data_IF_347225446557
#
_entry.id   IF_347225446557
#
_cell.length_a   1.000
_cell.length_b   1.000
_cell.length_c   1.000
_cell.angle_alpha   90.00
_cell.angle_beta   90.00
_cell.angle_gamma   90.00
#
_symmetry.space_group_name_H-M   'P 1'
#
loop_
_entity.id
_entity.type
_entity.pdbx_description
1 polymer ?
#
# COMPACT_ATOMS: atom_id res chain seq x y z
N UNK A 1 6.03 22.80 -27.17
CA UNK A 1 5.04 22.45 -27.27
C UNK A 1 4.31 22.75 -28.79
N UNK A 2 4.83 23.61 -29.54
CA UNK A 2 4.51 24.15 -31.05
C UNK A 2 4.82 23.38 -31.76
N UNK A 3 5.95 22.00 -31.81
CA UNK A 3 6.34 21.09 -32.65
C UNK A 3 5.68 19.91 -32.66
N UNK A 4 5.53 19.28 -33.66
CA UNK A 4 5.46 18.03 -33.63
C UNK A 4 5.93 16.89 -32.75
N UNK A 5 7.11 17.35 -31.79
CA UNK A 5 7.67 16.80 -31.04
C UNK A 5 7.37 15.63 -30.45
N UNK A 6 6.44 15.34 -29.55
CA UNK A 6 5.37 14.91 -28.65
C UNK A 6 4.88 13.55 -29.41
N UNK A 7 4.35 13.78 -30.66
CA UNK A 7 3.58 12.98 -31.33
C UNK A 7 4.41 12.48 -32.06
N UNK A 8 5.78 13.16 -32.69
CA UNK A 8 6.88 11.90 -32.95
C UNK A 8 7.30 10.89 -31.92
N UNK A 9 7.76 11.32 -30.27
CA UNK A 9 7.82 10.45 -29.72
C UNK A 9 7.11 9.47 -29.33
N UNK A 10 5.87 9.62 -29.36
CA UNK A 10 4.81 9.02 -29.03
C UNK A 10 4.36 7.21 -29.80
N UNK A 11 4.69 8.45 -31.25
CA UNK A 11 4.12 7.10 -32.73
C UNK A 11 5.18 6.61 -33.02
N UNK A 12 6.42 7.02 -33.26
CA UNK A 12 7.47 6.83 -33.93
C UNK A 12 8.57 5.53 -32.91
N UNK A 13 8.85 6.38 -31.56
CA UNK A 13 9.67 5.70 -31.16
C UNK A 13 9.57 4.86 -29.93
N UNK A 14 8.24 5.62 -28.95
CA UNK A 14 7.69 4.68 -28.33
C UNK A 14 7.44 3.06 -27.98
N UNK A 15 6.99 2.86 -29.40
CA UNK A 15 6.82 1.22 -29.73
C UNK A 15 7.69 0.14 -30.02
N UNK A 16 8.30 1.22 -30.51
CA UNK A 16 9.81 0.63 -30.70
C UNK A 16 10.74 0.30 -29.58
N UNK A 17 11.61 -1.46 -29.20
CA UNK A 17 11.56 -1.44 -27.85
C UNK A 17 12.78 -0.97 -27.61
N UNK A 18 14.09 -0.40 -28.57
CA UNK A 18 15.06 -0.25 -28.94
C UNK A 18 15.07 1.41 -28.13
N UNK A 19 14.15 2.01 -28.29
CA UNK A 19 13.92 3.60 -28.29
C UNK A 19 13.11 3.37 -26.78
N UNK A 20 12.43 2.84 -26.42
CA UNK A 20 10.79 2.79 -25.44
C UNK A 20 11.25 3.87 -23.88
N UNK A 21 12.28 2.84 -24.00
CA UNK A 21 12.94 3.24 -22.24
C UNK A 21 13.26 4.92 -22.60
N UNK A 22 14.67 5.53 -23.37
CA UNK A 22 14.46 6.53 -23.17
C UNK A 22 13.39 7.78 -23.84
N UNK A 23 12.53 7.06 -24.46
CA UNK A 23 11.60 7.56 -25.01
C UNK A 23 10.40 8.11 -23.97
N UNK A 24 9.89 7.30 -22.71
CA UNK A 24 9.00 7.39 -21.98
C UNK A 24 10.04 8.27 -21.17
N UNK A 25 11.27 7.97 -20.68
CA UNK A 25 12.13 9.25 -19.90
C UNK A 25 11.61 10.41 -20.33
N UNK A 26 11.90 10.96 -21.28
CA UNK A 26 11.81 12.06 -22.19
C UNK A 26 10.04 12.76 -22.06
N UNK A 27 9.14 11.75 -22.10
CA UNK A 27 8.03 12.03 -21.80
C UNK A 27 7.76 12.17 -20.81
N UNK A 28 8.01 11.68 -19.62
CA UNK A 28 7.99 12.16 -18.21
C UNK A 28 8.79 13.86 -17.85
N UNK A 29 10.59 13.66 -18.08
CA UNK A 29 10.07 14.95 -18.29
C UNK A 29 9.45 16.16 -18.94
N UNK A 30 8.33 16.19 -20.08
CA UNK A 30 7.90 17.11 -20.58
C UNK A 30 6.51 16.88 -19.61
N UNK A 31 5.76 15.76 -18.92
CA UNK A 31 4.82 15.83 -18.03
C UNK A 31 5.19 16.53 -16.36
N UNK A 32 6.63 16.71 -16.25
CA UNK A 32 6.85 17.75 -15.08
C UNK A 32 6.88 18.96 -15.62
N UNK A 33 6.19 19.49 -16.34
CA UNK A 33 6.39 20.73 -16.85
C UNK A 33 5.05 21.44 -16.67
N UNK A 34 4.79 22.69 -15.75
CA UNK A 34 4.03 23.10 -15.36
C UNK A 34 3.58 24.59 -16.23
N UNK A 35 3.20 24.48 -17.02
CA UNK A 35 2.96 25.56 -18.20
C UNK A 35 1.51 26.14 -18.07
N UNK A 36 1.15 27.33 -17.79
CA UNK A 36 -0.61 27.41 -18.23
C UNK A 36 -0.48 27.71 -19.63
N UNK A 37 -1.78 27.30 -20.37
CA UNK A 37 -2.26 27.38 -21.51
C UNK A 37 -2.05 26.09 -22.26
N UNK A 38 -1.85 25.17 -22.00
CA UNK A 38 -0.90 24.23 -22.67
C UNK A 38 -1.79 22.78 -22.58
N UNK A 39 -2.75 22.64 -21.75
CA UNK A 39 -3.85 22.04 -21.06
C UNK A 39 -3.70 20.98 -22.70
N UNK A 40 -4.37 21.46 -23.30
CA UNK A 40 -4.83 20.40 -24.69
C UNK A 40 -4.18 19.45 -24.87
N UNK A 41 -2.48 20.18 -24.96
CA UNK A 41 -1.39 19.17 -25.41
C UNK A 41 -0.85 18.34 -24.75
N UNK A 42 -1.19 18.55 -23.20
CA UNK A 42 -0.67 17.33 -21.90
C UNK A 42 -1.70 16.07 -21.87
N UNK A 43 -3.21 17.17 -22.66
CA UNK A 43 -4.31 15.75 -22.32
C UNK A 43 -4.46 14.77 -23.70
N UNK A 44 -4.07 15.48 -24.79
CA UNK A 44 -3.80 14.90 -26.07
C UNK A 44 -2.31 13.74 -25.82
N UNK A 45 -1.38 14.28 -25.25
CA UNK A 45 0.09 13.84 -25.02
C UNK A 45 -0.43 12.20 -24.20
N UNK A 46 -1.09 12.54 -22.75
CA UNK A 46 -1.77 11.32 -22.07
C UNK A 46 -2.36 10.66 -22.73
N UNK A 47 -3.68 11.19 -23.53
CA UNK A 47 -4.37 9.89 -23.88
C UNK A 47 -3.44 8.88 -25.40
N UNK A 48 -2.44 9.77 -25.95
CA UNK A 48 -1.38 8.74 -27.29
C UNK A 48 -0.88 8.01 -26.40
N UNK A 49 -0.10 8.27 -25.22
CA UNK A 49 0.68 7.85 -24.63
C UNK A 49 -0.20 6.69 -24.19
N UNK A 50 -1.29 6.45 -23.53
CA UNK A 50 -2.00 5.46 -22.74
C UNK A 50 -2.89 4.75 -24.18
N UNK A 51 -2.95 5.03 -24.97
CA UNK A 51 -3.31 4.36 -26.05
C UNK A 51 -2.24 3.60 -26.52
N UNK A 52 -0.97 3.91 -26.82
CA UNK A 52 0.20 2.93 -27.04
C UNK A 52 0.61 1.91 -26.15
N UNK A 53 0.25 2.39 -24.90
CA UNK A 53 0.66 1.59 -23.82
C UNK A 53 -0.17 0.03 -23.76
N UNK A 54 -1.70 0.55 -23.76
CA UNK A 54 -2.18 -0.06 -24.22
C UNK A 54 -1.91 -1.71 -25.11
N UNK A 55 -1.26 -1.15 -26.28
CA UNK A 55 -1.06 -2.03 -27.49
C UNK A 55 0.48 -2.81 -26.65
N UNK A 56 1.20 -2.23 -25.90
CA UNK A 56 2.57 -2.30 -25.84
C UNK A 56 2.54 -3.43 -24.47
N UNK A 57 1.70 -3.04 -23.46
CA UNK A 57 0.94 -4.01 -22.46
C UNK A 57 -0.18 -4.15 -22.15
N UNK A 58 -0.93 -4.97 -21.99
CA UNK A 58 -1.94 -5.15 -22.13
C UNK A 58 -2.70 -4.55 -20.82
N UNK A 59 -4.02 -4.75 -20.44
CA UNK A 59 -4.26 -4.22 -18.48
C UNK A 59 -4.43 -6.07 -18.17
N UNK A 60 -4.51 -6.98 -19.02
CA UNK A 60 -4.73 -8.13 -18.18
C UNK A 60 -3.25 -8.79 -17.73
N UNK A 61 -2.05 -7.84 -18.31
CA UNK A 61 -0.87 -8.43 -17.86
C UNK A 61 -0.78 -8.73 -16.05
N UNK A 62 -0.48 -9.35 -16.34
CA UNK A 62 0.53 -10.17 -14.57
C UNK A 62 2.06 -9.36 -14.60
N UNK A 63 1.94 -7.79 -14.33
CA UNK A 63 3.39 -7.33 -13.94
C UNK A 63 4.04 -7.95 -13.63
N UNK A 64 3.84 -8.28 -12.24
CA UNK A 64 4.52 -8.78 -10.80
C UNK A 64 5.17 -9.78 -11.85
N UNK A 65 4.81 -10.55 -12.37
CA UNK A 65 5.18 -11.88 -12.82
C UNK A 65 6.25 -11.70 -14.44
N UNK A 66 5.33 -10.63 -14.55
CA UNK A 66 6.21 -10.52 -15.92
C UNK A 66 7.69 -9.35 -15.72
N UNK A 67 7.62 -9.11 -14.88
CA UNK A 67 8.76 -7.76 -14.31
C UNK A 67 9.88 -8.99 -13.76
N UNK A 68 9.57 -10.14 -12.56
CA UNK A 68 10.28 -11.16 -12.32
C UNK A 68 10.88 -12.18 -13.01
N UNK A 69 10.13 -12.64 -14.45
CA UNK A 69 11.09 -13.04 -15.54
C UNK A 69 11.15 -11.97 -16.37
N UNK A 70 10.95 -10.45 -16.50
CA UNK A 70 11.33 -9.62 -17.30
C UNK A 70 13.49 -9.82 -17.62
N UNK A 71 13.75 -9.12 -18.32
CA UNK A 71 15.20 -8.71 -18.48
C UNK A 71 15.41 -7.14 -18.43
N UNK A 72 16.51 -6.62 -17.80
CA UNK A 72 16.32 -5.59 -17.09
C UNK A 72 16.06 -4.16 -18.22
N UNK A 73 15.54 -4.51 -19.61
CA UNK A 73 15.14 -3.20 -20.75
C UNK A 73 13.67 -3.42 -20.15
N UNK A 74 13.04 -4.41 -19.50
CA UNK A 74 11.62 -4.92 -19.51
C UNK A 74 11.87 -3.77 -17.82
N UNK A 75 11.95 -4.53 -16.91
CA UNK A 75 12.48 -4.02 -15.90
C UNK A 75 12.51 -2.46 -15.84
N UNK A 76 13.39 -1.93 -16.59
CA UNK A 76 13.71 -0.63 -16.25
C UNK A 76 12.46 0.06 -17.16
N UNK A 77 11.64 -0.31 -18.10
CA UNK A 77 10.22 0.04 -18.11
C UNK A 77 9.29 0.05 -17.42
N UNK A 78 9.25 -0.89 -16.53
CA UNK A 78 7.70 -1.02 -15.59
C UNK A 78 8.72 0.30 -14.95
N UNK A 79 10.04 0.52 -14.57
CA UNK A 79 10.09 1.88 -13.44
C UNK A 79 9.74 3.07 -14.28
N UNK A 80 10.30 2.99 -15.18
CA UNK A 80 10.05 3.99 -16.18
C UNK A 80 8.60 4.99 -16.49
N UNK A 81 7.75 3.74 -16.66
CA UNK A 81 6.22 4.01 -17.07
C UNK A 81 6.12 4.18 -15.36
N UNK A 82 6.24 3.33 -14.06
CA UNK A 82 5.90 4.16 -12.99
C UNK A 82 6.23 5.64 -12.82
N UNK A 83 7.02 5.74 -12.96
CA UNK A 83 7.43 7.49 -12.85
C UNK A 83 7.07 8.36 -13.99
N UNK A 84 6.42 8.27 -15.29
CA UNK A 84 5.62 8.65 -16.08
C UNK A 84 4.38 9.11 -15.37
N UNK A 85 3.53 7.90 -14.98
CA UNK A 85 2.45 8.03 -14.47
C UNK A 85 1.96 8.97 -12.76
N UNK A 86 3.13 8.26 -12.30
CA UNK A 86 3.19 9.01 -11.11
C UNK A 86 3.90 10.46 -10.88
N UNK A 87 4.19 11.00 -12.25
CA UNK A 87 4.71 12.54 -12.48
C UNK A 87 3.10 12.73 -13.41
N UNK A 88 3.02 12.17 -14.34
CA UNK A 88 1.78 13.31 -14.92
C UNK A 88 0.56 13.20 -14.23
N UNK A 89 0.37 12.25 -13.38
CA UNK A 89 -1.03 12.22 -12.31
C UNK A 89 -0.97 13.25 -11.07
N UNK A 90 0.60 13.84 -10.84
CA UNK A 90 0.71 14.14 -9.67
C UNK A 90 0.57 16.48 -10.34
N UNK A 91 1.14 16.22 -11.45
CA UNK A 91 0.79 17.34 -12.25
C UNK A 91 -0.29 17.98 -12.65
N UNK A 92 -0.74 16.93 -13.00
CA UNK A 92 -2.26 16.94 -14.72
C UNK A 92 -2.96 16.11 -13.64
N UNK A 93 -3.09 15.61 -12.49
CA UNK A 93 -4.23 14.70 -12.10
C UNK A 93 -5.61 14.94 -12.86
N UNK A 94 -5.97 16.23 -12.57
CA UNK A 94 -7.23 17.42 -12.50
C UNK A 94 -7.57 17.38 -13.97
N UNK A 95 -6.41 17.09 -14.53
CA UNK A 95 -6.86 17.27 -16.77
C UNK A 95 -7.09 16.00 -16.63
N UNK A 96 -6.55 15.10 -16.28
CA UNK A 96 -6.47 13.64 -16.82
C UNK A 96 -8.06 13.41 -16.25
N UNK A 97 -8.62 13.48 -15.36
CA UNK A 97 -9.90 13.22 -14.43
C UNK A 97 -10.83 13.14 -16.00
N UNK A 98 -10.65 14.73 -16.64
CA UNK A 98 -11.14 14.93 -17.90
C UNK A 98 -11.40 13.48 -19.02
N UNK A 99 -10.93 12.78 -19.00
CA UNK A 99 -10.61 11.74 -20.32
C UNK A 99 -10.88 10.58 -19.36
N UNK A 100 -12.34 9.73 -19.69
CA UNK A 100 -12.82 8.72 -18.95
C UNK A 100 -12.47 7.48 -19.62
N UNK A 101 -11.99 7.26 -20.24
CA UNK A 101 -10.94 5.82 -20.48
C UNK A 101 -9.63 5.52 -19.70
N UNK A 102 -9.08 6.76 -19.99
CA UNK A 102 -7.19 6.27 -20.02
C UNK A 102 -7.41 6.61 -18.60
N UNK A 103 -8.00 7.59 -18.18
CA UNK A 103 -7.60 7.78 -16.41
C UNK A 103 -8.07 6.62 -15.91
N UNK A 104 -8.95 5.74 -15.67
CA UNK A 104 -9.08 4.86 -14.84
C UNK A 104 -7.90 3.66 -15.20
N UNK A 105 -7.86 3.52 -16.24
CA UNK A 105 -6.80 2.50 -16.72
C UNK A 105 -5.11 3.15 -16.52
N UNK A 106 -4.79 4.13 -16.55
CA UNK A 106 -3.70 4.65 -15.59
C UNK A 106 -3.83 4.62 -14.44
N UNK A 107 -4.50 4.44 -13.59
CA UNK A 107 -5.11 4.25 -12.12
C UNK A 107 -4.56 2.48 -12.12
N UNK A 108 -5.32 2.10 -12.76
CA UNK A 108 -5.02 0.42 -12.71
C UNK A 108 -3.59 0.07 -13.09
N UNK A 109 -2.91 0.53 -14.05
CA UNK A 109 -1.62 0.49 -14.76
C UNK A 109 -1.00 0.57 -13.14
N UNK A 110 -0.91 1.82 -11.89
CA UNK A 110 -0.88 1.85 -11.08
C UNK A 110 -0.50 0.83 -10.31
N UNK A 111 -1.80 0.22 -10.11
CA UNK A 111 -2.36 -0.99 -9.19
C UNK A 111 -1.55 -1.99 -9.02
N UNK A 112 -1.07 -2.53 -11.02
CA UNK A 112 -0.65 -3.64 -11.38
C UNK A 112 1.21 -3.18 -10.77
N UNK A 113 1.43 -2.36 -11.14
CA UNK A 113 2.63 -2.00 -10.95
C UNK A 113 2.74 -1.77 -9.38
N UNK A 114 2.31 -1.20 -8.25
CA UNK A 114 2.38 -1.73 -6.74
C UNK A 114 2.47 -2.69 -6.64
N UNK A 115 1.76 -4.01 -7.00
CA UNK A 115 2.63 -5.25 -7.08
C UNK A 115 3.85 -6.05 -7.05
N UNK A 116 4.80 -5.48 -7.81
CA UNK A 116 6.05 -5.60 -8.17
C UNK A 116 6.65 -5.89 -6.97
N UNK A 117 7.50 -7.21 -6.70
CA UNK A 117 8.05 -7.31 -5.83
C UNK A 117 9.69 -6.55 -5.62
N UNK A 118 9.52 -5.04 -5.64
CA UNK A 118 11.00 -4.14 -6.03
C UNK A 118 10.44 -2.73 -4.83
N UNK A 119 11.30 -2.76 -4.48
CA UNK A 119 10.72 -1.98 -3.50
C UNK A 119 11.36 -0.30 -3.76
N UNK A 120 12.28 0.10 -5.12
CA UNK A 120 12.36 1.45 -5.57
C UNK A 120 11.14 1.90 -6.59
N UNK A 121 10.69 0.57 -7.19
CA UNK A 121 9.14 0.75 -7.84
C UNK A 121 8.07 0.80 -6.56
N UNK A 122 7.84 0.55 -5.72
CA UNK A 122 7.12 0.59 -4.94
C UNK A 122 6.50 1.53 -4.21
N UNK A 123 8.25 2.39 -3.74
CA UNK A 123 8.41 3.67 -3.60
C UNK A 123 7.50 5.11 -3.99
N UNK A 124 7.99 4.72 -5.34
CA UNK A 124 7.52 5.56 -6.33
C UNK A 124 6.28 5.82 -6.90
N UNK A 125 5.32 4.69 -6.57
CA UNK A 125 3.98 3.94 -6.56
C UNK A 125 3.24 4.99 -5.18
N UNK A 126 3.70 4.74 -4.14
CA UNK A 126 3.55 5.36 -2.59
C UNK A 126 3.62 6.26 -2.71
N UNK A 127 4.34 7.47 -3.01
CA UNK A 127 4.47 8.78 -3.26
C UNK A 127 2.93 9.58 -3.92
N UNK A 128 2.68 8.39 -5.06
CA UNK A 128 1.68 9.14 -5.74
C UNK A 128 0.26 8.87 -4.61
N UNK A 129 0.32 7.46 -4.27
CA UNK A 129 -1.23 6.92 -3.80
C UNK A 129 -1.04 7.94 -2.05
N UNK A 130 -0.34 8.00 -1.83
CA UNK A 130 0.06 8.75 -0.69
C UNK A 130 -0.99 10.56 -1.02
N UNK A 131 -0.54 11.11 -2.10
CA UNK A 131 -0.78 12.42 -2.14
C UNK A 131 -1.99 12.73 -2.32
N UNK A 132 -2.66 11.11 -3.09
CA UNK A 132 -3.80 11.22 -3.88
C UNK A 132 -4.80 11.21 -2.61
N UNK A 133 -4.43 10.04 -1.90
CA UNK A 133 -5.43 10.04 -0.51
C UNK A 133 -5.65 11.14 0.43
N UNK A 134 -3.98 11.60 0.21
CA UNK A 134 -4.37 12.96 1.15
C UNK A 134 -4.90 13.64 0.52
N UNK A 135 -5.10 14.15 -0.68
CA UNK A 135 -5.96 15.31 -1.07
C UNK A 135 -7.09 14.82 -1.08
N UNK A 136 -7.38 13.39 -1.29
CA UNK A 136 -9.10 12.72 -1.44
C UNK A 136 -9.52 12.84 0.21
N UNK A 137 -9.01 12.53 0.68
CA UNK A 137 -9.28 13.14 2.17
C UNK A 137 -9.01 14.85 3.10
N UNK A 138 -8.52 15.72 2.15
CA UNK A 138 -9.45 17.09 2.29
C UNK A 138 -10.23 17.51 1.97
N UNK A 139 -10.19 17.05 0.42
CA UNK A 139 -11.41 17.95 -0.74
C UNK A 139 -12.54 17.15 0.91
N UNK A 140 -13.14 16.21 1.63
CA UNK A 140 -13.75 15.60 1.90
C UNK A 140 -14.34 16.08 3.65
N UNK A 141 -12.89 16.90 4.26
CA UNK A 141 -12.90 17.60 5.38
C UNK A 141 -13.50 19.14 5.06
N UNK A 142 -13.18 19.61 3.70
CA UNK A 142 -13.32 20.54 3.12
C UNK A 142 -14.94 21.20 2.99
N UNK A 143 -15.21 20.00 2.30
CA UNK A 143 -16.84 19.69 1.89
C UNK A 143 -17.61 19.76 2.91
N UNK A 144 -16.99 18.84 3.65
CA UNK A 144 -18.62 18.53 4.98
C UNK A 144 -19.42 17.08 4.08
N UNK A 145 -19.12 17.45 2.70
CA UNK A 145 -19.81 16.10 2.09
C UNK A 145 -19.09 14.42 2.11
N UNK A 146 -20.07 13.77 2.08
CA UNK A 146 -19.55 12.26 2.45
C UNK A 146 -19.04 11.68 1.11
N UNK A 147 -17.56 11.26 0.60
CA UNK A 147 -17.22 10.27 -0.72
C UNK A 147 -18.04 10.08 -1.75
N UNK A 148 -19.52 9.35 -1.31
CA UNK A 148 -20.46 8.79 -1.55
C UNK A 148 -20.76 9.43 -2.75
N UNK A 149 -20.79 10.88 -2.27
CA UNK A 149 -21.95 11.64 -2.87
C UNK A 149 -20.97 12.75 -3.60
N UNK A 150 -19.70 12.45 -3.97
CA UNK A 150 -18.65 13.46 -4.65
C UNK A 150 -18.82 12.26 -6.16
N UNK A 151 -19.00 12.87 -7.02
CA UNK A 151 -18.72 12.42 -8.49
C UNK A 151 -17.11 11.90 -8.80
N UNK A 152 -16.47 12.76 -8.35
CA UNK A 152 -14.93 12.81 -8.66
C UNK A 152 -14.48 11.64 -7.86
N UNK A 153 -14.97 10.88 -6.89
CA UNK A 153 -14.20 9.63 -5.89
C UNK A 153 -14.58 8.74 -7.03
N UNK A 154 -15.95 8.36 -7.03
CA UNK A 154 -16.39 7.06 -8.00
C UNK A 154 -15.49 6.58 -8.79
N UNK A 155 -14.89 7.53 -9.61
CA UNK A 155 -13.14 7.25 -10.43
C UNK A 155 -12.12 6.33 -9.56
N UNK A 156 -12.20 7.28 -8.47
CA UNK A 156 -11.03 6.46 -7.80
C UNK A 156 -11.46 4.92 -6.71
N UNK A 157 -12.69 4.63 -6.56
CA UNK A 157 -13.22 3.86 -5.82
C UNK A 157 -12.52 2.46 -5.93
N UNK A 158 -12.37 1.94 -7.19
CA UNK A 158 -12.06 0.86 -7.12
C UNK A 158 -10.68 0.43 -7.13
N UNK A 159 -9.48 1.54 -7.35
CA UNK A 159 -8.50 1.77 -7.42
C UNK A 159 -8.18 1.62 -5.93
N UNK A 160 -8.63 2.59 -5.10
CA UNK A 160 -8.63 2.76 -3.56
C UNK A 160 -8.59 0.93 -2.90
N UNK A 161 -9.82 0.64 -3.61
CA UNK A 161 -9.98 -0.26 -2.82
C UNK A 161 -8.72 -1.41 -3.33
N UNK A 162 -8.18 -2.02 -3.87
CA UNK A 162 -6.54 -2.18 -4.48
C UNK A 162 -5.31 -2.02 -3.58
N UNK A 163 -5.90 -0.69 -3.51
CA UNK A 163 -4.45 0.04 -2.61
C UNK A 163 -4.65 -0.50 -1.43
N UNK A 164 -5.33 -0.50 -0.71
CA UNK A 164 -5.94 -0.25 0.77
C UNK A 164 -5.22 -2.19 0.81
N UNK A 165 -5.63 -2.99 -0.20
CA UNK A 165 -5.03 -4.28 -0.34
C UNK A 165 -4.15 -4.39 -0.21
N UNK A 166 -3.09 -3.55 -1.55
CA UNK A 166 -1.49 -4.00 -1.17
C UNK A 166 -0.96 -3.26 0.01
N UNK A 167 -1.80 -1.65 0.63
CA UNK A 167 -1.14 -1.56 1.75
C UNK A 167 -0.71 -2.47 3.22
N UNK A 168 -2.10 -3.31 3.13
CA UNK A 168 -2.01 -4.26 4.38
C UNK A 168 -1.31 -5.16 3.56
N UNK A 169 -1.33 -5.96 2.49
CA UNK A 169 -0.66 -6.90 2.49
C UNK A 169 0.94 -6.95 2.75
N UNK A 170 1.84 -5.47 2.19
CA UNK A 170 3.10 -5.17 1.92
C UNK A 170 3.40 -4.20 3.38
N UNK A 171 2.27 -3.99 4.27
CA UNK A 171 2.72 -2.95 5.23
C UNK A 171 4.48 -3.18 5.37
N UNK A 172 5.41 -2.43 5.34
CA UNK A 172 6.50 -2.56 6.21
C UNK A 172 6.71 -2.24 7.46
N UNK A 173 8.13 -3.24 7.92
CA UNK A 173 7.67 -3.43 9.76
C UNK A 173 7.97 -2.01 10.55
N UNK A 174 7.20 -1.99 11.34
CA UNK A 174 7.23 -0.90 12.51
C UNK A 174 8.55 -0.87 13.38
N UNK A 175 9.02 0.22 14.33
CA UNK A 175 10.14 0.34 14.80
C UNK A 175 9.64 -0.45 15.98
N UNK A 176 8.55 -0.61 16.69
CA UNK A 176 8.25 -1.22 17.58
C UNK A 176 8.39 -2.86 18.09
N UNK A 177 8.58 -3.32 16.47
CA UNK A 177 8.84 -4.78 16.50
C UNK A 177 9.79 -5.53 16.35
N UNK A 178 10.75 -6.05 16.95
CA UNK A 178 11.90 -6.81 17.57
C UNK A 178 11.95 -8.02 16.65
N UNK A 179 11.42 -9.06 16.58
CA UNK A 179 11.22 -10.56 16.45
C UNK A 179 10.76 -10.58 14.76
N UNK A 180 11.81 -10.99 14.58
CA UNK A 180 11.95 -11.21 12.79
C UNK A 180 11.96 -12.40 12.20
N UNK A 181 12.16 -12.60 11.11
CA UNK A 181 12.29 -13.78 10.61
C UNK A 181 13.94 -13.10 10.00
N UNK A 182 14.70 -14.24 9.96
CA UNK A 182 15.68 -13.73 9.20
C UNK A 182 16.12 -14.36 7.66
N UNK A 183 16.80 -14.47 7.09
CA UNK A 183 17.24 -14.70 5.41
C UNK A 183 16.83 -16.49 5.69
N UNK A 184 17.51 -17.22 7.09
CA UNK A 184 17.62 -18.43 7.19
C UNK A 184 16.21 -19.01 7.27
N UNK A 185 15.08 -18.27 7.73
CA UNK A 185 14.35 -19.13 8.45
C UNK A 185 14.14 -18.73 9.39
N UNK A 186 14.78 -18.45 10.22
CA UNK A 186 15.25 -18.21 11.72
C UNK A 186 14.55 -17.23 13.02
N UNK A 187 13.63 -17.16 13.19
CA UNK A 187 13.32 -16.02 14.37
C UNK A 187 14.00 -15.68 15.01
N UNK A 188 14.54 -14.85 14.90
CA UNK A 188 15.64 -13.41 15.64
C UNK A 188 15.27 -12.18 16.53
N UNK A 189 16.15 -11.77 17.25
CA UNK A 189 16.20 -10.68 17.46
C UNK A 189 16.44 -9.64 16.83
N UNK A 190 15.88 -8.25 16.24
CA UNK A 190 17.04 -7.46 15.37
C UNK A 190 16.79 -6.11 16.46
N UNK A 191 18.00 -5.40 16.55
CA UNK A 191 18.28 -4.34 17.26
C UNK A 191 18.82 -3.60 15.92
N UNK A 192 19.03 -3.50 14.74
CA UNK A 192 19.73 -2.54 13.91
C UNK A 192 18.03 -1.81 13.39
N UNK A 193 18.11 -0.59 13.38
CA UNK A 193 17.12 0.80 12.57
C UNK A 193 17.58 0.68 11.34
N UNK A 194 16.88 0.27 10.65
CA UNK A 194 16.59 0.64 8.95
C UNK A 194 16.28 2.04 8.68
N UNK A 195 17.21 2.88 8.42
CA UNK A 195 16.26 4.48 8.50
C UNK A 195 15.17 4.73 7.32
N UNK A 196 15.55 3.73 6.16
CA UNK A 196 14.61 3.89 4.89
C UNK A 196 13.56 2.72 5.07
N UNK A 197 13.86 2.23 5.37
CA UNK A 197 12.89 0.99 6.10
C UNK A 197 11.72 1.72 6.97
N UNK A 198 12.22 2.31 8.16
CA UNK A 198 11.49 3.07 8.56
C UNK A 198 10.80 4.53 8.28
N UNK A 199 11.01 4.95 7.20
CA UNK A 199 10.52 6.06 6.38
C UNK A 199 9.13 5.37 5.68
N UNK A 200 9.74 4.25 4.79
CA UNK A 200 8.86 3.28 3.86
C UNK A 200 8.13 2.75 5.24
N UNK A 201 7.92 2.78 6.13
CA UNK A 201 6.66 2.19 7.21
C UNK A 201 5.48 3.86 7.55
N UNK A 202 6.50 4.56 7.72
CA UNK A 202 5.43 5.74 8.02
C UNK A 202 4.65 6.72 6.68
N UNK A 203 5.33 6.39 5.50
CA UNK A 203 4.92 6.67 4.63
C UNK A 203 3.78 5.78 3.90
N UNK A 204 3.91 4.34 4.27
CA UNK A 204 2.81 3.30 4.33
C UNK A 204 1.71 3.75 4.99
N UNK A 205 1.89 3.63 6.45
CA UNK A 205 1.18 4.02 7.77
C UNK A 205 0.47 5.23 7.18
N UNK A 206 1.02 6.33 7.06
CA UNK A 206 -0.21 7.97 6.47
C UNK A 206 -0.64 7.50 5.52
N UNK A 207 -0.59 7.32 4.58
CA UNK A 207 -1.84 6.67 2.98
C UNK A 207 -2.57 5.42 3.68
N UNK A 208 -2.55 4.57 4.76
CA UNK A 208 -3.03 3.34 4.96
C UNK A 208 -4.26 4.31 6.24
N UNK A 209 -3.93 5.27 6.78
CA UNK A 209 -5.18 6.09 7.65
C UNK A 209 -6.05 6.79 6.78
N UNK A 210 -4.95 7.47 6.12
CA UNK A 210 -6.12 8.42 4.21
C UNK A 210 -6.97 7.53 4.23
N UNK A 211 -6.78 6.54 3.59
CA UNK A 211 -7.88 5.30 2.88
C UNK A 211 -8.87 4.94 4.14
N UNK A 212 -8.22 4.46 5.50
CA UNK A 212 -9.38 4.42 6.39
C UNK A 212 -10.00 5.16 6.63
N UNK A 213 -9.74 6.62 6.49
CA UNK A 213 -10.78 7.99 6.94
C UNK A 213 -11.59 7.72 5.43
N UNK A 214 -11.06 7.31 4.66
CA UNK A 214 -12.15 7.65 3.42
C UNK A 214 -12.93 6.25 3.20
N UNK A 215 -12.43 4.95 3.65
CA UNK A 215 -13.38 4.00 3.66
C UNK A 215 -13.27 3.31 4.53
N UNK A 216 -13.63 3.89 5.93
CA UNK A 216 -13.61 2.71 7.18
C UNK A 216 -13.73 1.32 7.08
N UNK A 217 -15.06 1.09 6.84
CA UNK A 217 -16.00 -0.33 6.29
C UNK A 217 -14.73 -1.11 5.49
N UNK A 218 -14.79 -0.73 4.41
CA UNK A 218 -13.79 -1.70 3.44
C UNK A 218 -12.20 -1.69 3.75
N UNK A 219 -12.00 -1.12 4.76
CA UNK A 219 -10.94 -1.34 5.54
C UNK A 219 -10.51 -2.20 6.33
N UNK A 220 -12.10 -2.17 7.37
CA UNK A 220 -12.28 -3.18 8.49
C UNK A 220 -12.74 -4.88 7.45
N UNK A 221 -13.35 -4.40 6.26
CA UNK A 221 -13.35 -6.09 6.07
C UNK A 221 -12.33 -6.40 5.46
N UNK A 222 -11.15 -6.01 4.66
CA UNK A 222 -9.78 -6.30 4.17
C UNK A 222 -9.14 -6.71 4.98
N UNK A 223 -8.97 -6.08 6.55
CA UNK A 223 -8.46 -6.53 7.46
C UNK A 223 -9.05 -7.91 8.24
N UNK A 224 -10.54 -7.71 8.13
CA UNK A 224 -10.94 -9.01 8.79
C UNK A 224 -11.26 -10.20 8.31
N UNK A 225 -10.48 -9.81 6.41
CA UNK A 225 -11.23 -11.31 5.56
C UNK A 225 -9.94 -11.59 5.80
N UNK A 226 -8.36 -11.06 5.32
CA UNK A 226 -7.13 -11.68 5.96
C UNK A 226 -6.86 -12.32 7.19
N UNK A 227 -7.44 -11.83 8.16
CA UNK A 227 -7.40 -12.26 9.45
C UNK A 227 -7.97 -13.63 9.86
N UNK A 228 -9.55 -13.63 9.11
CA UNK A 228 -10.08 -15.26 8.49
C UNK A 228 -9.04 -16.07 7.92
N UNK A 229 -8.43 -15.76 7.04
CA UNK A 229 -7.73 -16.57 6.15
C UNK A 229 -6.51 -16.90 6.96
N UNK A 230 -5.88 -16.31 8.11
CA UNK A 230 -5.12 -16.65 8.89
C UNK A 230 -5.35 -17.92 9.61
N UNK A 231 -6.65 -17.56 9.98
CA UNK A 231 -6.93 -18.47 11.04
C UNK A 231 -7.48 -19.57 10.61
N UNK A 232 -7.99 -19.92 9.73
CA UNK A 232 -8.26 -20.71 9.08
C UNK A 232 -7.04 -21.82 8.29
N UNK A 233 -6.37 -21.38 8.08
CA UNK A 233 -5.06 -21.65 7.59
C UNK A 233 -5.40 -21.92 5.79
N UNK A 234 -5.65 -20.96 5.37
CA UNK A 234 -5.46 -20.76 4.10
C UNK A 234 -4.51 -19.84 3.31
N UNK A 235 -4.04 -18.82 4.09
CA UNK A 235 -2.82 -18.12 3.79
C UNK A 235 -1.97 -17.86 5.32
N UNK A 236 -2.22 -18.75 6.02
CA UNK A 236 -0.83 -18.80 7.22
C UNK A 236 0.64 -18.63 6.32
N UNK A 237 1.16 -17.59 7.26
CA UNK A 237 2.96 -17.72 7.45
C UNK A 237 3.22 -16.58 8.41
N UNK A 238 4.08 -16.70 8.60
CA UNK A 238 4.63 -15.23 9.18
C UNK A 238 4.86 -13.98 8.81
N UNK A 239 5.20 -14.25 7.50
CA UNK A 239 5.36 -13.01 6.83
C UNK A 239 3.70 -12.04 6.46
N UNK A 240 2.96 -13.18 6.37
CA UNK A 240 1.03 -12.77 6.04
C UNK A 240 1.00 -12.06 7.31
N UNK A 241 0.62 -12.96 7.97
CA UNK A 241 0.18 -12.79 9.69
C UNK A 241 1.26 -11.56 10.30
N UNK A 242 2.54 -11.44 10.15
CA UNK A 242 3.19 -9.86 10.43
C UNK A 242 2.63 -8.74 9.60
N UNK A 243 3.19 -8.87 8.31
CA UNK A 243 2.16 -7.44 7.44
C UNK A 243 0.95 -7.05 7.64
N UNK A 244 -0.20 -8.17 8.09
CA UNK A 244 -1.77 -7.93 8.57
C UNK A 244 -1.25 -6.93 9.97
N UNK A 245 -0.53 -7.52 10.81
CA UNK A 245 -0.64 -7.03 12.17
C UNK A 245 -0.13 -5.70 12.41
N UNK A 246 0.90 -5.49 11.50
CA UNK A 246 1.62 -4.24 11.11
C UNK A 246 0.54 -3.41 10.93
N UNK A 247 -0.41 -3.38 9.67
CA UNK A 247 -1.33 -2.48 9.23
C UNK A 247 -2.33 -2.22 10.37
N UNK A 248 -3.07 -3.23 10.69
CA UNK A 248 -3.64 -3.56 11.99
C UNK A 248 -2.93 -2.22 12.90
N UNK A 249 -1.97 -2.41 13.65
CA UNK A 249 -1.43 -1.60 14.85
C UNK A 249 -1.50 -0.07 14.11
N UNK A 250 -0.94 -0.08 12.66
CA UNK A 250 -0.54 1.28 12.11
C UNK A 250 -1.69 2.48 11.79
N UNK A 251 -3.43 1.69 11.97
CA UNK A 251 -4.28 2.77 12.00
C UNK A 251 -4.84 3.35 13.05
N UNK A 252 -4.09 2.60 14.04
CA UNK A 252 -5.02 3.24 15.23
C UNK A 252 -5.08 4.80 14.71
N UNK A 253 -6.56 4.69 15.50
CA UNK A 253 -7.04 6.27 15.96
C UNK A 253 -7.89 6.80 14.80
N UNK A 254 -7.47 6.22 13.41
CA UNK A 254 -8.33 6.21 12.17
C UNK A 254 -9.57 6.02 12.56
N UNK A 255 -10.13 4.77 13.85
CA UNK A 255 -11.95 5.04 13.53
C UNK A 255 -12.46 5.79 14.69
N UNK A 256 -13.44 5.86 14.58
CA UNK A 256 -14.72 5.96 15.62
C UNK A 256 -14.24 4.65 16.49
N UNK A 257 -14.52 5.32 18.15
CA UNK A 257 -14.36 4.43 19.11
C UNK A 257 -14.81 3.19 19.38
N UNK A 258 -16.45 3.07 18.89
CA UNK A 258 -16.70 2.17 18.80
C UNK A 258 -16.78 0.98 17.83
N UNK A 259 -16.77 2.17 16.93
CA UNK A 259 -16.18 0.72 15.43
C UNK A 259 -14.43 0.56 16.06
N UNK A 260 -13.64 1.01 16.68
CA UNK A 260 -12.33 0.60 16.88
C UNK A 260 -12.47 -0.68 17.96
N UNK A 261 -13.45 -0.01 18.67
CA UNK A 261 -13.63 -1.38 19.90
C UNK A 261 -14.24 -2.61 19.41
N UNK A 262 -15.18 -2.56 18.26
CA UNK A 262 -15.69 -3.88 17.39
C UNK A 262 -14.77 -4.78 16.86
N UNK A 263 -13.98 -3.92 16.22
CA UNK A 263 -12.80 -4.39 15.28
C UNK A 263 -11.63 -5.00 16.26
N UNK A 264 -11.24 -4.29 17.17
CA UNK A 264 -10.28 -4.79 18.37
C UNK A 264 -10.48 -5.93 18.83
N UNK A 265 -11.79 -6.16 19.61
CA UNK A 265 -12.21 -7.37 19.66
C UNK A 265 -11.93 -8.68 19.43
N UNK A 266 -12.63 -8.15 17.91
CA UNK A 266 -12.54 -9.23 16.67
C UNK A 266 -10.70 -9.75 16.97
N UNK A 267 -10.36 -8.96 16.26
CA UNK A 267 -8.73 -8.87 16.38
C UNK A 267 -8.18 -9.84 17.32
N UNK A 268 -8.10 -9.38 18.31
CA UNK A 268 -7.34 -10.33 19.99
C UNK A 268 -7.98 -11.10 20.09
N UNK A 269 -8.90 -11.34 19.76
CA UNK A 269 -9.78 -12.96 20.13
C UNK A 269 -9.18 -13.97 19.02
N UNK A 270 -8.94 -13.76 18.11
CA UNK A 270 -8.72 -14.59 17.09
C UNK A 270 -7.28 -14.46 16.75
N UNK A 271 -6.62 -13.77 17.31
CA UNK A 271 -5.22 -14.31 17.46
C UNK A 271 -4.60 -14.25 19.08
N UNK A 272 -5.70 -14.21 20.07
CA UNK A 272 -5.32 -14.84 20.97
C UNK A 272 -5.60 -17.11 20.51
N UNK A 273 -6.76 -16.88 19.73
CA UNK A 273 -7.45 -18.25 19.32
C UNK A 273 -6.27 -19.00 18.76
N UNK A 274 -5.71 -18.44 17.53
CA UNK A 274 -4.78 -18.68 16.21
C UNK A 274 -3.20 -19.08 17.62
N UNK A 275 -2.84 -18.58 18.75
CA UNK A 275 -1.59 -18.37 19.39
C UNK A 275 -1.81 -20.17 20.40
N UNK A 276 -3.04 -20.26 20.54
CA UNK A 276 -3.62 -21.46 21.08
C UNK A 276 -3.51 -22.46 20.18
N UNK A 277 -4.08 -22.15 18.96
CA UNK A 277 -4.01 -23.20 17.79
C UNK A 277 -2.44 -24.24 17.50
N UNK A 278 -1.85 -22.74 17.04
CA UNK A 278 -0.32 -23.00 16.47
C UNK A 278 0.70 -23.26 17.81
N UNK A 279 1.45 -24.50 17.30
CA UNK A 279 2.48 -25.63 17.90
C UNK A 279 3.63 -24.97 17.75
N UNK A 280 4.31 -25.24 18.97
CA UNK A 280 6.23 -24.73 18.01
C UNK A 280 6.23 -23.24 18.73
N UNK A 281 7.79 -22.85 19.11
CA UNK A 281 7.88 -21.96 19.98
C UNK A 281 8.23 -20.74 19.15
N UNK A 282 8.13 -20.96 17.69
CA UNK A 282 8.70 -19.88 16.83
C UNK A 282 7.03 -19.21 15.90
N UNK A 283 6.11 -19.77 16.02
CA UNK A 283 4.99 -19.52 15.67
C UNK A 283 3.95 -19.06 16.90
N UNK A 284 4.47 -19.45 18.14
CA UNK A 284 4.13 -18.63 19.64
C UNK A 284 4.62 -17.38 19.37
N UNK A 285 6.12 -17.07 19.22
CA UNK A 285 6.73 -16.04 19.59
C UNK A 285 6.35 -15.15 18.26
N UNK A 286 6.07 -15.60 17.37
CA UNK A 286 5.36 -14.38 15.85
C UNK A 286 4.18 -14.09 16.29
N UNK A 287 3.12 -14.88 16.82
CA UNK A 287 1.82 -14.42 17.14
C UNK A 287 2.05 -13.58 18.12
N UNK A 288 2.59 -14.02 19.36
CA UNK A 288 3.07 -13.17 20.98
C UNK A 288 3.12 -12.03 20.19
N UNK A 289 4.51 -11.61 19.13
CA UNK A 289 5.11 -10.67 18.89
C UNK A 289 3.72 -9.68 18.41
N UNK A 290 3.18 -9.99 17.38
CA UNK A 290 2.45 -9.47 17.12
C UNK A 290 0.96 -8.87 17.76
N UNK A 291 0.96 -9.64 18.35
CA UNK A 291 -0.16 -9.50 19.65
C UNK A 291 -0.32 -8.25 20.57
N UNK A 292 1.77 -8.13 20.87
CA UNK A 292 1.78 -7.56 21.56
C UNK A 292 1.69 -6.04 21.32
N UNK A 293 2.51 -6.13 19.90
CA UNK A 293 2.47 -4.87 19.09
C UNK A 293 1.20 -4.29 18.86
N UNK A 294 0.04 -5.28 18.15
CA UNK A 294 -1.41 -4.41 17.69
C UNK A 294 -2.14 -4.16 19.27
N UNK A 295 -1.76 -4.36 20.56
CA UNK A 295 -2.42 -3.75 21.71
C UNK A 295 -1.40 -2.83 21.95
N UNK A 296 -0.55 -2.76 22.53
CA UNK A 296 0.84 -1.51 22.20
C UNK A 296 0.20 -0.28 21.62
N UNK A 297 0.03 -0.68 20.25
CA UNK A 297 -0.78 0.54 19.73
C UNK A 297 -2.10 1.40 19.93
N UNK A 298 -2.81 0.70 20.64
CA UNK A 298 -4.19 0.83 21.00
C UNK A 298 -4.89 1.22 22.38
N UNK A 299 -3.48 2.26 23.22
CA UNK A 299 -4.25 2.52 24.32
C UNK A 299 -5.14 3.14 24.76
N UNK A 300 -5.67 3.41 24.12
CA UNK A 300 -7.47 4.36 24.31
C UNK A 300 -8.33 3.25 24.71
N UNK A 301 -8.46 1.93 23.61
CA UNK A 301 -9.01 0.96 23.94
C UNK A 301 -8.86 0.21 25.53
N UNK A 302 -7.07 -0.08 25.72
CA UNK A 302 -7.24 -0.45 26.66
C UNK A 302 -7.23 0.30 28.26
N UNK A 303 -7.58 1.80 27.91
CA UNK A 303 -7.94 2.30 29.51
C UNK A 303 -9.37 1.85 29.54
N UNK A 304 -10.26 1.65 28.54
CA UNK A 304 -11.67 1.80 28.38
C UNK A 304 -11.96 0.01 28.97
N UNK A 305 -10.34 -0.76 28.66
CA UNK A 305 -11.42 -2.39 29.23
C UNK A 305 -10.40 -2.81 29.92
N UNK A 306 -10.97 -2.90 31.43
CA UNK A 306 -9.60 -3.16 32.72
C UNK A 306 -9.56 -4.75 32.52
N UNK A 307 -10.74 -5.82 32.20
CA UNK A 307 -10.86 -7.11 32.36
C UNK A 307 -9.72 -6.84 31.02
N UNK A 308 -9.34 -7.03 30.10
CA UNK A 308 -8.96 -6.96 28.85
C UNK A 308 -7.81 -6.77 29.54
N UNK A 309 -6.67 -5.08 29.89
CA UNK A 309 -5.86 -4.88 29.83
C UNK A 309 -5.30 -5.83 30.82
N UNK A 310 -6.01 -6.32 32.20
CA UNK A 310 -5.61 -7.27 32.51
C UNK A 310 -5.25 -8.60 32.07
N UNK A 311 -5.76 -8.93 31.16
CA UNK A 311 -5.42 -10.45 30.24
C UNK A 311 -4.31 -10.27 29.52
N UNK A 312 -4.70 -8.92 28.72
CA UNK A 312 -2.86 -8.79 28.21
C UNK A 312 -1.73 -8.75 28.65
N UNK A 313 -1.90 -8.12 29.99
CA UNK A 313 -0.96 -8.15 31.12
C UNK A 313 -0.20 -9.28 31.80
N UNK A 314 -1.33 -9.87 32.00
CA UNK A 314 -1.18 -11.34 32.64
C UNK A 314 -0.03 -12.04 31.58
N UNK A 315 -0.56 -12.54 30.21
CA UNK A 315 0.21 -13.01 28.90
C UNK A 315 1.26 -12.53 28.28
N UNK A 316 1.36 -11.19 28.75
CA UNK A 316 2.75 -10.86 28.77
C UNK A 316 3.86 -10.87 29.50
N UNK A 317 3.47 -11.17 31.13
CA UNK A 317 4.00 -11.76 32.02
C UNK A 317 3.76 -13.51 31.75
N UNK A 318 3.80 -14.02 30.94
CA UNK A 318 3.71 -15.52 30.32
C UNK A 318 4.81 -15.65 29.42
N UNK A 319 4.59 -14.34 28.97
CA UNK A 319 5.53 -14.39 27.31
C UNK A 319 6.88 -13.52 28.18
N UNK A 320 7.48 -13.16 29.15
CA UNK A 320 8.56 -12.70 29.68
C UNK A 320 9.06 -14.31 30.18
N UNK A 321 8.18 -15.19 30.24
CA UNK A 321 8.69 -16.70 30.64
C UNK A 321 9.13 -17.28 29.61
N UNK A 322 9.10 -17.38 28.48
CA UNK A 322 9.46 -17.79 27.34
C UNK A 322 11.03 -17.73 26.98
N UNK A 323 11.54 -18.60 26.62
CA UNK A 323 13.06 -18.52 26.74
C UNK A 323 13.42 -18.04 25.17
N UNK A 324 12.76 -17.75 24.20
CA UNK A 324 13.25 -17.35 22.85
C UNK A 324 13.93 -15.57 22.77
N UNK A 325 14.13 -15.93 21.77
CA UNK A 325 15.51 -14.48 22.00
C UNK A 325 14.16 -13.42 21.41
N UNK A 326 13.81 -12.24 21.75
CA UNK A 326 13.27 -11.13 21.31
C UNK A 326 12.06 -10.86 21.98
N UNK A 327 11.48 -12.17 22.52
CA UNK A 327 9.69 -12.40 23.04
C UNK A 327 9.64 -11.16 24.24
N UNK A 328 10.89 -11.46 25.05
CA UNK A 328 11.19 -11.18 26.68
C UNK A 328 11.36 -9.31 26.32
N UNK A 329 11.52 -9.43 25.59
CA UNK A 329 11.65 -7.49 25.57
C UNK A 329 10.74 -6.46 24.74
#
# INVERSE_FOLDING_TARGET
>A
FETTLVAMLIQKFLPVPLFRNVTLKCLTEIANLNVGNYDSIFLEMFTETMNQLEIMLPLQTDIRVSYASGQEQEQNFIQNLALFLCTFLKEHGTLAENNPTCMPNALHYLVLISEVDEVEIFKICLEYWNLLSANLYKDVMYTGIPLQKLNRKLLYVEALNKVRYIMISRMAKPEEVLVVENDNGEVVREFMKDTDSINLYKNMRETLVYLTHLDCVDTERIMTEKLQNQVGGSEWSWKNLNTLCWAIGSISGAMHEEDEKRFLVTVIKDLLGLCEQKRGKDNKAIIASNIMYVVGQYPRFLRAHWKFLKTVVNKLFEFMHETHDGVQD
#
